data_IF_293167368466
#
_entry.id   IF_293167368466
#
_cell.length_a   1.000
_cell.length_b   1.000
_cell.length_c   1.000
_cell.angle_alpha   90.00
_cell.angle_beta   90.00
_cell.angle_gamma   90.00
#
_symmetry.space_group_name_H-M   'P 1'
#
loop_
_entity.id
_entity.type
_entity.pdbx_description
1 polymer ?
#
# COMPACT_ATOMS: atom_id res chain seq x y z
N UNK A 1 35.49 -9.29 -12.39
CA UNK A 1 34.65 -10.33 -12.36
C UNK A 1 34.65 -10.31 -10.67
N UNK A 2 33.75 -10.09 -10.00
CA UNK A 2 33.14 -10.37 -8.63
C UNK A 2 33.22 -11.71 -8.38
N UNK A 3 34.08 -12.80 -7.63
CA UNK A 3 33.98 -13.83 -7.09
C UNK A 3 32.20 -14.04 -6.32
N UNK A 4 31.79 -14.67 -7.21
CA UNK A 4 30.47 -15.10 -6.49
C UNK A 4 31.02 -16.22 -5.65
N UNK A 5 30.61 -15.50 -4.24
CA UNK A 5 30.49 -16.78 -3.43
C UNK A 5 29.68 -17.72 -3.14
N UNK A 6 29.96 -18.74 -2.74
CA UNK A 6 28.55 -19.88 -2.41
C UNK A 6 27.55 -19.44 -1.72
N UNK A 7 26.10 -19.16 -1.93
CA UNK A 7 25.57 -18.66 -0.74
C UNK A 7 24.72 -20.20 -0.43
N UNK A 8 25.30 -19.93 0.93
CA UNK A 8 24.68 -21.45 1.75
C UNK A 8 22.97 -21.18 2.21
N UNK A 9 22.64 -22.20 2.49
CA UNK A 9 21.15 -22.80 2.31
C UNK A 9 20.91 -21.98 3.44
N UNK A 10 21.16 -21.64 4.91
CA UNK A 10 21.18 -20.88 5.93
C UNK A 10 21.06 -19.69 6.00
N UNK A 11 21.89 -19.25 4.98
CA UNK A 11 21.77 -17.75 4.60
C UNK A 11 20.34 -17.52 3.84
N UNK A 12 20.48 -17.96 2.93
CA UNK A 12 18.77 -17.46 2.10
C UNK A 12 17.81 -17.74 3.28
N UNK A 13 17.65 -19.25 3.84
CA UNK A 13 16.38 -19.22 4.88
C UNK A 13 16.36 -18.10 5.91
N UNK A 14 17.42 -17.70 6.38
CA UNK A 14 17.42 -16.38 7.31
C UNK A 14 17.26 -14.96 6.77
N UNK A 15 17.10 -14.64 5.67
CA UNK A 15 16.94 -13.77 5.23
C UNK A 15 15.18 -13.81 4.63
N UNK A 16 14.73 -15.29 3.94
CA UNK A 16 13.44 -15.41 3.49
C UNK A 16 12.62 -15.40 4.71
N UNK A 17 13.15 -15.97 5.63
CA UNK A 17 12.01 -16.41 6.51
C UNK A 17 10.78 -15.23 6.99
N UNK A 18 12.24 -14.35 7.65
CA UNK A 18 11.26 -12.98 8.07
C UNK A 18 10.55 -12.20 6.82
N UNK A 19 10.39 -12.61 5.61
CA UNK A 19 10.31 -11.68 4.62
C UNK A 19 8.67 -12.95 3.96
N UNK A 20 8.91 -14.35 4.51
CA UNK A 20 7.76 -14.78 4.52
C UNK A 20 6.74 -14.81 5.20
N UNK A 21 7.13 -14.44 6.91
CA UNK A 21 6.59 -14.00 7.93
C UNK A 21 5.20 -12.62 7.54
N UNK A 22 6.17 -11.81 6.67
CA UNK A 22 5.76 -10.68 6.60
C UNK A 22 4.26 -10.69 5.63
N UNK A 23 4.82 -11.49 4.36
CA UNK A 23 3.83 -11.70 3.77
C UNK A 23 2.03 -11.97 4.36
N UNK A 24 2.60 -13.25 5.05
CA UNK A 24 1.64 -14.20 6.25
C UNK A 24 0.87 -12.92 6.74
N UNK A 25 1.75 -12.08 7.72
CA UNK A 25 1.44 -10.79 8.50
C UNK A 25 0.40 -9.58 7.50
N UNK A 26 0.56 -9.18 6.15
CA UNK A 26 -0.36 -8.85 5.17
C UNK A 26 -1.06 -9.24 4.80
N UNK A 27 -1.48 -11.16 5.00
CA UNK A 27 -2.35 -11.62 4.61
C UNK A 27 -3.19 -11.86 5.59
N UNK A 28 -3.54 -11.50 6.44
CA UNK A 28 -4.37 -11.20 7.77
C UNK A 28 -5.01 -9.64 7.72
N UNK A 29 -4.39 -8.89 6.82
CA UNK A 29 -4.34 -7.89 7.60
C UNK A 29 -6.10 -7.15 6.84
N UNK A 30 -6.32 -8.14 5.61
CA UNK A 30 -7.89 -7.78 4.57
C UNK A 30 -8.41 -8.40 5.36
N UNK A 31 -8.47 -10.16 5.80
CA UNK A 31 -9.66 -10.62 6.51
C UNK A 31 -10.10 -9.64 8.06
N UNK A 32 -9.37 -8.82 8.60
CA UNK A 32 -8.64 -8.31 9.86
C UNK A 32 -9.71 -7.07 9.95
N UNK A 33 -9.40 -6.17 8.80
CA UNK A 33 -9.81 -5.04 7.90
C UNK A 33 -11.68 -5.19 8.25
N UNK A 34 -12.11 -6.43 7.13
CA UNK A 34 -13.03 -6.67 6.70
C UNK A 34 -14.32 -7.21 8.21
N UNK A 35 -13.30 -7.71 8.88
CA UNK A 35 -14.38 -8.15 10.17
C UNK A 35 -14.53 -7.05 11.48
N UNK A 36 -13.51 -5.85 11.22
CA UNK A 36 -14.01 -4.65 12.05
C UNK A 36 -14.89 -4.08 11.27
N UNK A 37 -15.50 -3.84 9.94
CA UNK A 37 -15.99 -2.73 8.60
C UNK A 37 -17.18 -3.75 8.94
N UNK A 38 -17.28 -4.96 8.72
CA UNK A 38 -18.40 -5.81 9.21
C UNK A 38 -19.05 -5.41 10.79
N UNK A 39 -18.64 -4.36 11.65
CA UNK A 39 -19.30 -4.62 12.78
C UNK A 39 -19.55 -2.82 12.69
N UNK A 40 -19.82 -1.94 11.71
CA UNK A 40 -19.93 -0.68 11.49
C UNK A 40 -21.02 -0.31 11.15
N UNK A 41 -21.74 0.88 10.91
CA UNK A 41 -22.54 1.29 9.67
C UNK A 41 -22.59 1.23 8.45
N UNK A 42 -23.55 0.72 8.00
CA UNK A 42 -24.01 0.02 6.52
C UNK A 42 -22.31 -0.77 6.18
N UNK A 43 -22.01 -1.54 6.50
CA UNK A 43 -21.04 -2.46 6.27
C UNK A 43 -20.68 -2.91 4.75
N UNK A 44 -22.40 -3.03 4.08
CA UNK A 44 -22.10 -3.68 3.06
C UNK A 44 -21.82 -2.72 1.73
N UNK A 45 -22.34 -1.55 1.97
CA UNK A 45 -21.83 -0.02 1.14
C UNK A 45 -20.16 -0.22 1.46
N UNK A 46 -19.77 0.24 2.39
CA UNK A 46 -18.64 0.80 2.49
C UNK A 46 -17.75 -0.63 2.03
N UNK A 47 -17.80 -2.38 2.63
CA UNK A 47 -17.17 -2.90 1.67
C UNK A 47 -16.81 -3.12 0.18
N UNK A 48 -18.46 -3.10 0.11
CA UNK A 48 -18.44 -2.83 -1.57
C UNK A 48 -17.91 -1.76 -2.33
N UNK A 49 -17.84 -0.22 -2.03
CA UNK A 49 -17.31 0.43 -2.43
C UNK A 49 -15.58 0.56 -2.19
N UNK A 50 -14.89 0.01 -1.40
CA UNK A 50 -14.00 -0.14 -0.60
C UNK A 50 -13.25 -1.45 -1.89
N UNK A 51 -13.74 -2.38 -2.06
CA UNK A 51 -13.20 -3.67 -2.80
C UNK A 51 -13.59 -3.76 -3.83
N UNK A 52 -14.71 -2.60 -4.72
CA UNK A 52 -15.27 -2.61 -5.98
C UNK A 52 -14.60 -0.96 -6.76
N UNK A 53 -14.05 -0.42 -5.99
CA UNK A 53 -13.78 0.86 -6.67
C UNK A 53 -12.39 1.96 -5.80
N UNK A 54 -12.45 1.66 -4.18
CA UNK A 54 -11.12 2.27 -3.70
C UNK A 54 -9.67 1.64 -4.01
N UNK A 55 -9.76 0.40 -3.68
CA UNK A 55 -8.57 -0.04 -3.35
C UNK A 55 -8.20 -0.65 -4.77
N UNK A 56 -9.19 -1.12 -6.02
CA UNK A 56 -8.49 -1.71 -7.65
C UNK A 56 -8.41 -0.04 -8.07
N UNK A 57 -8.90 0.67 -7.85
CA UNK A 57 -8.26 2.17 -8.46
C UNK A 57 -7.07 2.50 -7.84
N UNK A 58 -7.02 2.59 -6.43
CA UNK A 58 -5.65 2.63 -5.85
C UNK A 58 -4.23 2.27 -6.30
N UNK A 59 -4.60 0.52 -6.41
CA UNK A 59 -3.53 -0.22 -6.93
C UNK A 59 -3.08 0.02 -8.32
N UNK A 60 -4.06 0.60 -9.17
CA UNK A 60 -3.59 0.92 -10.80
C UNK A 60 -2.78 2.17 -10.63
N UNK A 61 -3.33 2.98 -9.98
CA UNK A 61 -2.68 3.92 -10.05
C UNK A 61 -0.96 3.94 -9.33
N UNK A 62 -1.05 3.35 -8.64
CA UNK A 62 0.37 2.54 -7.45
C UNK A 62 1.19 1.96 -8.50
N UNK A 63 0.61 1.11 -9.29
CA UNK A 63 1.83 -0.24 -9.73
C UNK A 63 2.94 0.36 -10.63
N UNK A 64 3.29 1.78 -10.64
CA UNK A 64 4.41 2.09 -11.10
C UNK A 64 5.50 1.64 -9.55
N UNK A 65 4.80 2.82 -8.69
CA UNK A 65 5.52 2.77 -7.63
C UNK A 65 5.82 1.07 -6.70
N UNK A 66 4.96 0.49 -6.80
CA UNK A 66 5.19 -1.35 -6.22
C UNK A 66 6.58 -1.49 -6.69
N UNK A 67 7.21 -1.09 -8.06
CA UNK A 67 8.37 -1.58 -8.56
C UNK A 67 9.49 -1.27 -7.83
N UNK A 68 9.38 0.22 -7.10
CA UNK A 68 10.55 0.80 -6.55
C UNK A 68 10.91 -0.12 -5.53
N UNK A 69 10.39 -1.20 -5.26
CA UNK A 69 11.09 -2.60 -4.30
C UNK A 69 12.10 -3.24 -4.88
N UNK A 70 11.37 -3.25 -6.02
CA UNK A 70 12.97 -4.50 -6.62
C UNK A 70 13.44 -3.27 -7.44
N UNK A 71 12.90 -2.67 -7.93
CA UNK A 71 14.15 -1.34 -8.83
C UNK A 71 15.60 -1.40 -7.80
N UNK A 72 15.21 -0.75 -5.75
CA UNK A 72 16.12 -0.46 -4.97
C UNK A 72 16.84 -1.78 -4.47
N UNK A 73 15.77 -2.89 -4.47
CA UNK A 73 16.97 -4.01 -4.25
C UNK A 73 17.92 -4.54 -5.02
N UNK A 74 17.44 -4.29 -6.48
CA UNK A 74 18.76 -4.48 -7.62
C UNK A 74 19.38 -3.40 -7.80
N UNK A 75 19.25 -2.01 -7.45
CA UNK A 75 20.38 -1.28 -8.45
C UNK A 75 20.99 -0.31 -7.38
N UNK A 76 20.47 -0.09 -5.57
CA UNK A 76 20.29 0.53 -4.98
C UNK A 76 22.90 0.10 -4.85
N UNK A 77 23.67 0.43 -5.12
CA UNK A 77 24.58 -0.14 -4.83
C UNK A 77 25.38 0.73 -3.85
N UNK A 78 25.04 2.27 -4.19
CA UNK A 78 26.24 3.49 -3.39
C UNK A 78 24.93 4.20 -3.51
N UNK A 79 26.09 5.15 -2.73
CA UNK A 79 25.49 6.35 -2.62
C UNK A 79 24.21 7.28 -3.81
N UNK A 80 25.44 7.40 -4.79
CA UNK A 80 24.92 7.93 -6.11
C UNK A 80 23.60 6.88 -6.46
N UNK A 81 23.89 5.88 -7.09
CA UNK A 81 22.58 5.21 -7.22
C UNK A 81 21.09 5.48 -6.51
N UNK A 82 21.61 5.47 -4.94
CA UNK A 82 20.86 6.03 -4.05
C UNK A 82 19.92 7.50 -4.26
N UNK A 83 20.71 8.40 -4.43
CA UNK A 83 20.14 9.26 -4.79
C UNK A 83 19.52 9.46 -6.08
N UNK A 84 19.44 8.77 -7.20
CA UNK A 84 18.78 8.80 -8.41
C UNK A 84 17.90 8.13 -7.90
N UNK A 85 17.56 6.84 -7.65
CA UNK A 85 16.24 6.19 -7.01
C UNK A 85 15.22 7.16 -6.26
N UNK A 86 16.27 7.58 -4.97
CA UNK A 86 14.69 8.66 -4.58
C UNK A 86 14.91 10.30 -5.25
N UNK A 87 15.32 10.18 -5.98
CA UNK A 87 14.72 11.22 -7.26
C UNK A 87 13.51 11.28 -8.18
N UNK A 88 13.83 9.43 -8.50
CA UNK A 88 12.98 8.70 -9.21
C UNK A 88 11.71 8.76 -8.32
N UNK A 89 12.24 8.29 -7.54
CA UNK A 89 10.64 7.68 -6.46
C UNK A 89 9.71 9.28 -6.29
N UNK A 90 10.48 10.57 -5.58
CA UNK A 90 10.19 12.00 -5.61
C UNK A 90 9.30 12.37 -6.83
N UNK A 91 9.60 12.02 -8.10
CA UNK A 91 9.45 12.57 -9.60
C UNK A 91 7.73 11.69 -9.27
N UNK A 92 7.95 10.12 -9.41
CA UNK A 92 7.07 9.27 -9.54
C UNK A 92 5.97 9.72 -8.67
N UNK A 93 6.03 9.64 -7.26
CA UNK A 93 5.44 10.20 -6.47
C UNK A 93 4.29 11.56 -6.66
N UNK A 94 4.94 12.57 -7.18
CA UNK A 94 4.22 13.55 -7.48
C UNK A 94 3.39 13.19 -8.59
N UNK A 95 4.19 12.91 -9.81
CA UNK A 95 3.17 12.50 -10.73
C UNK A 95 1.60 11.67 -10.32
N UNK A 96 1.85 10.37 -9.76
CA UNK A 96 0.85 9.73 -9.67
C UNK A 96 0.37 9.95 -8.43
N UNK A 97 0.75 10.40 -7.67
CA UNK A 97 -0.18 11.71 -6.58
C UNK A 97 -1.23 12.82 -7.31
N UNK A 98 -0.58 13.31 -8.10
CA UNK A 98 -1.35 14.44 -9.08
C UNK A 98 -2.98 13.76 -9.89
N UNK A 99 -2.38 12.39 -10.77
CA UNK A 99 -3.45 11.56 -11.38
C UNK A 99 -4.31 10.83 -9.91
N UNK A 100 -3.84 10.56 -9.06
CA UNK A 100 -5.02 10.12 -8.07
C UNK A 100 -6.04 11.36 -7.48
N UNK A 101 -5.05 12.63 -7.08
CA UNK A 101 -6.20 14.34 -6.95
C UNK A 101 -7.18 14.21 -7.93
N UNK A 102 -6.28 14.27 -9.42
CA UNK A 102 -7.16 14.51 -10.49
C UNK A 102 -8.66 13.73 -10.69
N UNK A 103 -8.32 12.50 -10.26
CA UNK A 103 -9.33 11.32 -10.53
C UNK A 103 -10.32 11.42 -8.93
N UNK A 104 -9.78 11.76 -7.92
CA UNK A 104 -10.50 12.22 -6.42
C UNK A 104 -11.57 12.97 -6.56
N UNK A 105 -11.02 13.91 -7.00
CA UNK A 105 -11.61 15.37 -7.00
C UNK A 105 -12.09 16.03 -7.81
N UNK A 106 -12.30 15.23 -9.53
CA UNK A 106 -12.98 16.35 -10.38
C UNK A 106 -14.26 15.51 -10.93
N UNK A 107 -14.68 15.20 -11.80
CA UNK A 107 -15.91 14.62 -12.12
C UNK A 107 -15.63 13.20 -13.01
N UNK A 108 -14.46 13.41 -13.03
CA UNK A 108 -13.37 12.49 -14.19
C UNK A 108 -13.59 10.92 -13.20
N UNK A 109 -13.82 11.32 -11.62
CA UNK A 109 -14.33 10.22 -10.97
C UNK A 109 -15.36 9.60 -11.65
N UNK A 110 -16.63 10.06 -11.74
CA UNK A 110 -18.03 9.86 -12.44
C UNK A 110 -18.09 8.97 -13.17
N UNK A 111 -17.14 9.87 -14.45
CA UNK A 111 -17.52 8.78 -16.23
C UNK A 111 -16.64 7.83 -15.89
N UNK A 112 -15.36 7.82 -14.86
CA UNK A 112 -14.78 6.24 -14.65
C UNK A 112 -15.21 5.21 -14.27
N UNK A 113 -16.20 5.50 -12.61
CA UNK A 113 -16.70 4.63 -11.93
C UNK A 113 -18.45 4.31 -12.33
N UNK A 114 -18.70 5.16 -12.71
CA UNK A 114 -20.26 4.95 -13.56
C UNK A 114 -20.23 4.61 -14.74
N UNK A 115 -19.80 5.43 -15.64
CA UNK A 115 -19.29 5.22 -17.30
C UNK A 115 -18.80 4.15 -17.87
N UNK A 116 -17.46 3.72 -17.05
CA UNK A 116 -16.57 2.60 -17.63
C UNK A 116 -16.39 1.06 -16.69
N UNK A 117 -16.68 1.75 -15.48
CA UNK A 117 -16.60 0.60 -14.42
C UNK A 117 -18.04 -0.03 -13.97
N UNK A 118 -19.77 1.01 -14.29
CA UNK A 118 -20.69 0.37 -14.28
C UNK A 118 -21.12 0.30 -12.77
N UNK A 119 -20.83 1.06 -11.68
CA UNK A 119 -20.73 1.16 -10.48
C UNK A 119 -21.98 1.27 -9.98
N UNK A 120 -22.45 0.63 -9.32
CA UNK A 120 -24.11 1.35 -9.11
C UNK A 120 -24.15 2.85 -8.24
N UNK A 121 -25.17 3.64 -8.16
CA UNK A 121 -24.99 4.89 -7.63
C UNK A 121 -25.22 4.82 -6.05
N UNK A 122 -25.54 4.01 -4.92
CA UNK A 122 -24.97 3.90 -4.24
C UNK A 122 -23.84 3.73 -3.37
N UNK A 123 -22.90 3.40 -4.51
CA UNK A 123 -21.44 3.17 -4.17
C UNK A 123 -20.80 4.55 -4.34
N UNK A 124 -21.23 5.22 -5.30
CA UNK A 124 -20.51 5.82 -6.34
C UNK A 124 -19.82 7.13 -4.93
N UNK A 125 -20.85 8.21 -4.01
CA UNK A 125 -20.14 8.51 -3.02
C UNK A 125 -19.30 8.13 -2.16
N UNK A 126 -19.99 7.29 -1.36
CA UNK A 126 -18.56 6.06 -0.71
C UNK A 126 -17.27 5.92 -1.20
N UNK A 127 -17.09 5.66 -2.29
CA UNK A 127 -15.72 5.69 -3.29
C UNK A 127 -15.35 6.47 -3.59
N UNK A 128 -15.87 7.76 -3.49
CA UNK A 128 -15.11 9.05 -4.11
C UNK A 128 -14.41 9.37 -2.67
N UNK A 129 -15.35 9.54 -1.90
CA UNK A 129 -14.96 10.14 -0.11
C UNK A 129 -13.42 9.07 0.24
N UNK A 130 -14.00 7.78 -0.34
CA UNK A 130 -12.16 6.64 0.33
C UNK A 130 -11.85 7.05 -0.65
N UNK A 131 -11.35 7.35 -1.80
CA UNK A 131 -10.15 7.91 -2.67
C UNK A 131 -9.66 9.16 -2.22
N UNK A 132 -10.46 9.93 -2.04
CA UNK A 132 -9.81 10.86 -1.22
C UNK A 132 -8.90 11.05 -0.21
N UNK A 133 -9.98 10.31 0.80
CA UNK A 133 -8.83 9.94 2.24
C UNK A 133 -7.47 9.16 1.35
N UNK A 134 -7.54 8.01 0.75
CA UNK A 134 -6.55 7.46 0.07
C UNK A 134 -5.51 8.29 -0.88
N UNK A 135 -5.52 9.87 -0.96
CA UNK A 135 -4.46 10.39 -1.63
C UNK A 135 -3.33 10.69 -1.26
N UNK A 136 -2.85 10.47 0.30
CA UNK A 136 -1.80 10.67 0.98
C UNK A 136 -1.03 8.84 0.65
N UNK A 137 -1.55 8.28 0.30
CA UNK A 137 -0.98 6.49 0.58
C UNK A 137 -0.45 6.18 -0.86
N UNK A 138 -0.17 6.96 -2.04
CA UNK A 138 0.59 7.00 -3.00
C UNK A 138 1.75 7.12 -2.31
N UNK A 139 2.52 8.61 -1.87
CA UNK A 139 3.74 9.04 -1.50
C UNK A 139 3.94 8.17 -0.40
N UNK A 140 3.18 7.96 0.59
CA UNK A 140 3.37 6.59 1.83
C UNK A 140 4.07 5.29 0.92
N UNK A 141 3.10 5.12 0.38
CA UNK A 141 3.83 3.46 -0.48
C UNK A 141 4.98 4.07 -1.27
N UNK A 142 5.54 4.58 -1.60
CA UNK A 142 6.58 4.92 -2.73
C UNK A 142 7.83 4.90 -1.63
N UNK A 143 8.04 6.15 -0.38
CA UNK A 143 8.87 5.79 0.23
C UNK A 143 8.83 4.56 1.32
N UNK A 144 8.14 4.00 1.51
CA UNK A 144 7.87 2.25 1.94
C UNK A 144 8.84 1.55 0.55
N UNK A 145 8.07 1.77 -0.13
CA UNK A 145 8.81 0.78 -1.10
C UNK A 145 9.75 1.06 -1.06
N UNK A 146 10.59 1.79 -1.45
CA UNK A 146 12.36 2.53 -1.39
C UNK A 146 12.96 1.84 -0.26
N UNK A 147 12.67 2.07 0.80
CA UNK A 147 13.04 1.72 2.14
C UNK A 147 13.14 -0.05 2.54
N UNK A 148 11.66 -0.45 2.05
CA UNK A 148 11.93 -1.84 2.29
C UNK A 148 13.14 -2.57 1.27
N UNK A 149 12.93 -2.35 -0.05
CA UNK A 149 14.14 -2.52 -0.85
C UNK A 149 15.27 -2.74 0.00
N UNK A 150 16.09 -1.35 0.01
CA UNK A 150 17.23 -0.88 0.51
C UNK A 150 17.48 -2.19 2.31
N UNK A 151 16.53 -2.15 2.52
CA UNK A 151 16.82 -2.95 3.77
C UNK A 151 16.72 -4.98 3.33
N UNK A 152 16.01 -5.06 2.43
CA UNK A 152 16.34 -6.68 1.34
C UNK A 152 17.38 -6.48 1.22
N UNK A 153 18.18 -5.41 0.23
CA UNK A 153 19.44 -5.35 -0.44
C UNK A 153 20.65 -5.56 0.82
N UNK A 154 20.56 -4.89 1.78
CA UNK A 154 21.81 -5.31 2.74
C UNK A 154 21.44 -6.21 4.21
N UNK A 155 20.57 -7.01 3.47
CA UNK A 155 20.47 -8.05 4.53
C UNK A 155 19.60 -8.31 5.61
N UNK A 156 18.97 -6.86 5.99
CA UNK A 156 17.89 -6.55 7.44
C UNK A 156 16.68 -6.77 7.01
N UNK A 157 16.57 -7.92 6.61
CA UNK A 157 14.94 -8.52 6.69
C UNK A 157 13.86 -8.33 7.95
N UNK A 158 14.65 -8.66 8.93
CA UNK A 158 14.31 -7.98 10.57
C UNK A 158 13.09 -7.34 10.85
N UNK A 159 14.20 -5.84 10.06
CA UNK A 159 13.20 -4.60 10.22
C UNK A 159 12.35 -4.48 9.36
N UNK A 160 12.36 -5.32 8.01
CA UNK A 160 11.28 -5.24 7.26
C UNK A 160 9.86 -5.63 7.91
N UNK A 161 10.13 -6.77 8.54
CA UNK A 161 8.93 -7.92 8.89
C UNK A 161 9.02 -7.03 10.44
N UNK A 162 9.49 -6.00 11.33
CA UNK A 162 8.92 -5.37 12.60
C UNK A 162 8.05 -4.09 12.09
N UNK A 163 8.70 -3.79 10.85
CA UNK A 163 7.61 -2.36 9.93
C UNK A 163 6.09 -2.98 9.40
N UNK A 164 6.16 -4.12 9.19
CA UNK A 164 4.63 -4.94 8.57
C UNK A 164 3.68 -4.88 10.42
N UNK A 165 4.80 -5.64 11.23
CA UNK A 165 4.18 -5.83 12.63
C UNK A 165 3.88 -4.48 13.29
N UNK A 166 4.27 -3.27 13.29
CA UNK A 166 3.97 -2.25 13.90
C UNK A 166 3.03 -1.79 12.64
N UNK A 167 2.91 -1.54 11.43
CA UNK A 167 1.78 -1.41 10.65
C UNK A 167 0.23 -2.00 11.15
N UNK A 168 0.35 -3.25 11.06
CA UNK A 168 -0.62 -3.84 11.86
C UNK A 168 -1.40 -3.76 13.25
N UNK A 169 -0.41 -3.66 14.27
CA UNK A 169 -0.60 -2.93 15.38
C UNK A 169 -1.59 -1.32 15.47
N UNK A 170 -0.67 -0.84 14.49
CA UNK A 170 -1.60 0.99 14.27
C UNK A 170 -3.10 1.20 13.41
N UNK A 171 -3.04 -0.39 12.78
CA UNK A 171 -3.89 -0.13 12.16
C UNK A 171 -5.21 -0.88 13.06
N UNK A 172 -5.21 -2.15 13.41
CA UNK A 172 -5.87 -2.50 15.37
C UNK A 172 -6.42 -1.10 15.87
N UNK A 173 -5.02 -0.43 16.35
CA UNK A 173 -5.61 0.46 17.10
C UNK A 173 -6.11 1.88 16.78
N UNK A 174 -5.93 2.31 15.59
CA UNK A 174 -6.69 3.14 14.93
C UNK A 174 -8.35 2.59 14.55
N UNK A 175 -8.50 1.48 14.04
CA UNK A 175 -10.13 0.92 13.88
C UNK A 175 -10.94 0.87 15.29
N UNK A 176 -9.91 0.48 16.61
CA UNK A 176 -10.35 0.58 17.67
C UNK A 176 -10.68 1.45 18.24
N UNK A 177 -10.12 2.60 18.05
CA UNK A 177 -10.39 4.05 18.08
C UNK A 177 -11.83 4.83 17.77
N UNK A 178 -11.57 4.56 16.46
CA UNK A 178 -12.60 4.54 15.63
C UNK A 178 -13.96 4.15 15.85
N UNK A 179 -13.83 2.98 16.30
CA UNK A 179 -15.27 1.97 16.49
C UNK A 179 -15.98 2.83 18.35
N UNK A 180 -15.03 2.82 19.12
CA UNK A 180 -15.27 3.42 20.21
C UNK A 180 -15.70 4.96 20.35
N UNK A 181 -14.70 5.68 19.67
CA UNK A 181 -15.50 7.26 19.78
C UNK A 181 -16.10 7.87 18.69
N UNK A 182 -16.58 7.10 17.92
CA UNK A 182 -17.35 7.21 16.83
C UNK A 182 -18.56 6.22 15.94
N UNK A 183 -19.57 6.58 16.10
CA UNK A 183 -20.69 5.94 14.73
C UNK A 183 -20.08 6.21 13.68
N UNK A 184 -18.41 6.34 13.31
CA UNK A 184 -17.85 5.82 11.53
C UNK A 184 -18.97 4.84 10.86
N UNK A 185 -19.21 5.69 9.95
CA UNK A 185 -19.04 4.50 8.32
C UNK A 185 -17.95 4.07 8.58
N UNK A 186 -17.88 3.07 7.90
CA UNK A 186 -16.07 2.81 7.82
C UNK A 186 -14.82 3.39 6.62
N UNK A 187 -15.80 4.40 6.08
CA UNK A 187 -15.35 4.85 5.52
C UNK A 187 -14.25 6.32 5.62
#
# INVERSE_FOLDING_TARGET
>A
MAKAYPVTLNQVFRLWLPLAGSWVLMSIESPMLTAFVARMVSPEITLAAWGSLVYPISLAIEGPIIMLLTASTALAADRKAYDKLFKYMCFMSVILTLIHVILAFTPLYYFLAEGLMGVPEPLLEPGRIGLQIMTPWTIMIAWRRLNQGLMIKFGDSKSVAMGTVVRLVSLVTVLSIGKWFTSFSGI
#
